data_IF_206183113851
#
_entry.id   IF_206183113851
#
_cell.length_a   1.000
_cell.length_b   1.000
_cell.length_c   1.000
_cell.angle_alpha   90.00
_cell.angle_beta   90.00
_cell.angle_gamma   90.00
#
_symmetry.space_group_name_H-M   'P 1'
#
loop_
_entity.id
_entity.type
_entity.pdbx_description
1 polymer ?
#
# COMPACT_ATOMS: atom_id res chain seq x y z
N UNK A 1 -17.31 12.05 14.81
CA UNK A 1 -15.96 12.12 15.01
C UNK A 1 -15.49 11.51 13.59
N UNK A 2 -13.90 12.29 13.20
CA UNK A 2 -13.35 12.09 11.91
C UNK A 2 -12.90 11.02 12.12
N UNK A 3 -13.04 9.50 10.37
CA UNK A 3 -12.44 8.57 10.62
C UNK A 3 -11.00 8.58 10.96
N UNK A 4 -11.06 7.08 11.67
CA UNK A 4 -9.04 7.02 11.06
C UNK A 4 -8.93 6.34 10.32
N UNK A 5 -8.32 6.69 9.67
CA UNK A 5 -7.39 5.96 8.11
C UNK A 5 -5.91 5.72 8.46
N UNK A 6 -6.21 4.52 8.65
CA UNK A 6 -4.64 3.65 8.37
C UNK A 6 -3.60 3.17 7.49
N UNK A 7 -3.01 4.27 7.22
CA UNK A 7 -2.27 3.92 5.58
C UNK A 7 -0.91 2.94 5.63
N UNK A 8 -1.20 1.98 5.01
CA UNK A 8 0.37 0.92 5.25
C UNK A 8 1.17 1.24 3.64
N UNK A 9 2.60 1.81 4.42
CA UNK A 9 3.56 1.80 3.36
C UNK A 9 4.68 1.20 3.39
N UNK A 10 5.49 0.44 2.36
CA UNK A 10 6.70 -0.02 2.84
C UNK A 10 6.63 -0.58 0.92
N UNK A 11 8.63 -0.96 0.75
CA UNK A 11 8.41 -1.27 -0.42
C UNK A 11 7.67 -2.89 -1.43
N UNK A 12 7.68 -3.23 -2.31
CA UNK A 12 6.81 -4.10 -3.01
C UNK A 12 7.36 -5.56 -2.44
N UNK A 13 6.82 -6.49 -1.97
CA UNK A 13 7.26 -7.38 -0.95
C UNK A 13 7.53 -7.42 0.34
N UNK A 14 7.33 -6.41 1.24
CA UNK A 14 7.68 -6.28 2.45
C UNK A 14 6.60 -6.77 3.55
N UNK A 15 5.50 -7.34 2.94
CA UNK A 15 4.59 -7.77 3.89
C UNK A 15 2.79 -7.48 4.27
N UNK A 16 2.25 -6.29 3.71
CA UNK A 16 1.63 -5.17 3.90
C UNK A 16 0.46 -6.16 3.67
N UNK A 17 0.20 -6.44 2.73
CA UNK A 17 -0.89 -7.52 2.29
C UNK A 17 -1.35 -8.58 3.17
N UNK A 18 -0.11 -9.01 3.94
CA UNK A 18 -0.36 -10.02 4.77
C UNK A 18 -1.22 -9.20 5.90
N UNK A 19 -0.42 -8.13 6.66
CA UNK A 19 -1.35 -7.47 8.01
C UNK A 19 -2.52 -7.53 7.61
N UNK A 20 -3.47 -6.32 6.50
CA UNK A 20 -4.13 -6.20 5.74
C UNK A 20 -5.17 -7.14 5.89
N UNK A 21 -5.38 -7.72 5.39
CA UNK A 21 -5.98 -9.95 5.04
C UNK A 21 -6.37 -9.67 6.40
N UNK A 22 -5.26 -9.86 7.54
CA UNK A 22 -5.61 -9.86 8.82
C UNK A 22 -6.47 -9.29 10.04
N UNK A 23 -6.50 -8.15 9.18
CA UNK A 23 -7.34 -6.90 9.63
C UNK A 23 -8.67 -7.38 8.63
N UNK A 24 -8.60 -7.42 7.69
CA UNK A 24 -9.93 -7.38 6.99
C UNK A 24 -10.62 -8.75 7.66
N UNK A 25 -10.24 -9.73 8.05
CA UNK A 25 -10.76 -10.93 8.92
C UNK A 25 -11.33 -10.35 10.36
N UNK A 26 -10.23 -9.54 10.97
CA UNK A 26 -11.06 -9.06 11.85
C UNK A 26 -12.35 -7.98 11.90
N UNK A 27 -12.72 -7.73 10.67
CA UNK A 27 -13.90 -6.98 10.36
C UNK A 27 -13.36 -5.53 10.35
N UNK A 28 -12.44 -5.09 10.11
CA UNK A 28 -11.74 -3.97 9.23
C UNK A 28 -11.98 -3.75 8.17
N UNK A 29 -12.76 -2.80 7.46
CA UNK A 29 -12.83 -2.14 6.16
C UNK A 29 -10.88 -1.79 5.54
N UNK A 30 -11.05 -2.48 4.26
CA UNK A 30 -9.48 -1.86 3.86
C UNK A 30 -9.78 -1.80 2.40
N UNK A 31 -8.79 -0.56 1.80
CA UNK A 31 -8.83 -0.48 0.32
C UNK A 31 -7.15 -0.59 -0.40
N UNK A 32 -7.20 -1.43 -1.41
CA UNK A 32 -5.68 -1.30 -1.58
C UNK A 32 -5.99 0.09 -2.67
N UNK A 33 -4.41 1.11 -3.04
CA UNK A 33 -4.04 1.80 -3.94
C UNK A 33 -3.81 0.82 -5.07
N UNK A 34 -2.95 -0.12 -4.86
CA UNK A 34 -2.62 -1.15 -6.59
C UNK A 34 -4.21 -1.59 -6.74
N UNK A 35 -4.60 -1.65 -5.93
CA UNK A 35 -6.12 -2.43 -6.62
C UNK A 35 -6.69 -1.45 -7.67
N UNK A 36 -6.81 -0.32 -6.41
CA UNK A 36 -7.40 0.84 -7.44
C UNK A 36 -7.31 1.00 -8.91
N UNK A 37 -5.37 0.98 -9.22
CA UNK A 37 -4.95 1.10 -10.27
C UNK A 37 -5.08 -0.21 -11.10
N UNK A 38 -5.27 -1.15 -10.81
CA UNK A 38 -5.92 -2.81 -11.34
C UNK A 38 -7.07 -2.86 -11.88
N UNK A 39 -8.32 -2.35 -10.95
CA UNK A 39 -9.56 -1.70 -11.65
C UNK A 39 -9.43 -0.69 -12.37
N UNK A 40 -8.46 0.49 -12.87
CA UNK A 40 -8.72 1.01 -13.70
C UNK A 40 -7.74 0.55 -14.94
N UNK A 41 -7.17 -0.09 -14.64
CA UNK A 41 -6.55 -0.85 -16.16
C UNK A 41 -7.86 -1.99 -16.67
N UNK A 42 -8.19 -2.71 -15.84
CA UNK A 42 -9.50 -3.37 -16.28
C UNK A 42 -10.31 -2.51 -16.89
N UNK A 43 -10.90 -1.43 -16.39
CA UNK A 43 -12.05 -0.23 -17.50
C UNK A 43 -11.35 0.33 -18.52
N UNK A 44 -9.99 0.33 -18.72
CA UNK A 44 -9.23 0.63 -19.71
C UNK A 44 -9.01 -0.68 -20.98
N UNK A 45 -9.22 -2.19 -20.78
CA UNK A 45 -9.15 -3.21 -21.32
C UNK A 45 -7.84 -3.49 -21.29
N UNK A 46 -6.89 -2.73 -20.10
CA UNK A 46 -5.14 -3.25 -20.24
C UNK A 46 -4.91 -4.64 -19.53
N UNK A 47 -4.56 -5.12 -19.97
CA UNK A 47 -3.90 -6.96 -19.06
C UNK A 47 -2.93 -6.19 -17.78
N UNK A 48 -3.26 -6.70 -16.73
CA UNK A 48 -2.94 -6.31 -15.73
C UNK A 48 -1.42 -6.57 -15.31
N UNK A 49 -0.68 -6.48 -16.30
CA UNK A 49 1.01 -7.31 -16.16
C UNK A 49 1.46 -6.14 -15.26
N UNK A 50 3.14 -6.36 -15.01
CA UNK A 50 3.83 -4.96 -14.14
C UNK A 50 4.32 -3.95 -14.92
N UNK A 51 4.20 -4.26 -16.04
CA UNK A 51 4.57 -3.24 -17.02
C UNK A 51 3.72 -2.33 -17.36
N UNK A 52 2.22 -2.72 -17.58
CA UNK A 52 0.80 -2.10 -18.25
C UNK A 52 0.81 -1.37 -16.72
N UNK A 53 0.66 -2.04 -15.33
CA UNK A 53 0.47 -1.01 -14.07
C UNK A 53 1.43 -0.08 -14.12
N UNK A 54 2.32 -0.12 -14.13
CA UNK A 54 3.57 0.92 -13.89
C UNK A 54 3.48 1.78 -14.98
N UNK A 55 3.32 1.34 -15.95
CA UNK A 55 2.80 2.66 -17.15
C UNK A 55 1.40 3.59 -16.47
N UNK A 56 0.58 2.69 -16.13
CA UNK A 56 -0.97 3.35 -15.58
C UNK A 56 -0.40 4.26 -14.42
N UNK A 57 -0.04 3.54 -13.77
CA UNK A 57 -0.04 4.67 -12.37
C UNK A 57 0.87 5.60 -12.78
N UNK A 58 2.20 5.90 -13.80
CA UNK A 58 2.72 7.23 -13.66
C UNK A 58 1.96 7.87 -15.07
N UNK A 59 1.11 7.56 -15.85
CA UNK A 59 0.33 8.41 -16.77
C UNK A 59 -0.83 8.90 -15.77
N UNK A 60 -1.30 8.17 -14.56
CA UNK A 60 -2.41 8.80 -14.53
C UNK A 60 -2.09 9.53 -12.93
N UNK A 61 -0.37 9.94 -12.55
CA UNK A 61 -0.02 10.73 -11.84
C UNK A 61 0.53 12.50 -12.56
N UNK A 62 0.97 11.83 -14.26
CA UNK A 62 1.00 13.13 -15.06
C UNK A 62 -0.61 13.85 -15.89
N UNK A 63 -1.17 13.21 -15.57
CA UNK A 63 -2.71 13.95 -16.42
C UNK A 63 -3.41 14.59 -15.14
N UNK A 64 -3.36 13.65 -13.65
CA UNK A 64 -4.19 13.82 -12.69
C UNK A 64 -3.23 14.50 -11.39
N UNK A 65 -2.17 14.70 -11.65
CA UNK A 65 -1.45 14.92 -10.42
C UNK A 65 -0.72 13.83 -9.73
N UNK A 66 -0.06 14.01 -9.20
CA UNK A 66 1.26 13.04 -8.30
C UNK A 66 -0.13 12.25 -6.70
N UNK A 67 -0.70 13.02 -6.34
CA UNK A 67 -2.04 12.02 -6.03
C UNK A 67 -3.07 11.53 -6.18
N UNK A 68 -3.00 11.34 -7.93
CA UNK A 68 -4.12 10.89 -9.00
C UNK A 68 -4.61 9.41 -8.27
N UNK A 69 -3.83 8.58 -7.39
CA UNK A 69 -3.93 7.03 -6.78
C UNK A 69 -4.55 6.99 -6.17
N UNK A 70 -4.56 7.82 -4.94
CA UNK A 70 -5.52 8.08 -3.56
C UNK A 70 -6.78 8.76 -3.89
N UNK A 71 -6.43 9.38 -5.39
CA UNK A 71 -8.41 10.36 -4.93
C UNK A 71 -9.21 9.03 -6.36
N UNK A 72 -8.35 7.79 -6.63
CA UNK A 72 -9.42 7.08 -7.64
C UNK A 72 -10.01 5.99 -6.35
N UNK A 73 -10.02 6.30 -5.23
CA UNK A 73 -10.61 5.67 -4.02
C UNK A 73 -11.24 6.50 -2.85
N UNK A 74 -11.13 8.05 -3.17
CA UNK A 74 -11.28 9.19 -2.06
C UNK A 74 -12.83 9.15 -1.50
N UNK A 75 -13.69 8.53 -2.65
CA UNK A 75 -15.26 8.91 -2.81
C UNK A 75 -15.52 7.79 -1.71
N UNK A 76 -15.40 6.55 -2.25
CA UNK A 76 -15.37 5.49 -1.49
C UNK A 76 -14.90 5.45 -0.16
N UNK A 77 -13.87 5.98 0.36
CA UNK A 77 -13.46 6.25 1.73
C UNK A 77 -14.69 7.02 2.68
N UNK A 78 -15.02 8.18 1.72
CA UNK A 78 -15.66 9.04 2.46
C UNK A 78 -17.08 8.42 2.63
N UNK A 79 -17.93 7.53 2.00
CA UNK A 79 -18.83 7.26 1.78
C UNK A 79 -18.95 5.72 2.81
N UNK A 80 -18.27 5.04 3.24
CA UNK A 80 -17.85 4.11 4.44
C UNK A 80 -18.21 4.32 5.20
N UNK A 81 -19.19 3.51 5.90
CA UNK A 81 -20.14 3.95 7.36
C UNK A 81 -18.73 3.14 8.31
N UNK A 82 -17.86 3.15 7.99
CA UNK A 82 -16.60 2.29 8.72
C UNK A 82 -15.59 4.00 9.97
N UNK A 83 -15.42 3.88 11.22
CA UNK A 83 -14.92 4.78 11.62
C UNK A 83 -13.47 4.54 11.53
N UNK A 84 -13.33 3.62 11.35
CA UNK A 84 -11.25 3.03 10.81
C UNK A 84 -11.50 2.26 9.69
N UNK A 85 -10.20 3.05 8.66
CA UNK A 85 -10.28 2.43 7.56
C UNK A 85 -8.99 2.01 7.54
N UNK A 86 -8.75 0.86 6.77
CA UNK A 86 -7.20 0.58 6.66
C UNK A 86 -6.61 0.70 4.57
N UNK A 87 -5.70 0.97 4.24
CA UNK A 87 -5.41 1.33 3.31
C UNK A 87 -3.84 1.05 3.05
N UNK A 88 -3.80 0.19 1.84
CA UNK A 88 -2.71 -0.76 1.60
C UNK A 88 -1.95 -0.22 0.39
N UNK A 89 -0.41 0.59 0.46
CA UNK A 89 0.01 0.53 -0.50
C UNK A 89 -0.02 1.75 -1.12
N UNK A 90 0.24 3.30 0.30
CA UNK A 90 0.26 4.12 -0.27
C UNK A 90 2.26 4.78 -0.18
N UNK A 91 2.07 5.48 -1.83
CA UNK A 91 3.62 5.24 -2.24
C UNK A 91 4.28 7.04 -1.90
N UNK A 92 3.38 8.06 -2.08
CA UNK A 92 3.98 9.39 -1.12
C UNK A 92 3.00 9.96 -0.42
N UNK A 93 3.86 11.09 -0.17
CA UNK A 93 3.08 12.55 0.75
C UNK A 93 1.80 13.36 -0.38
N UNK A 94 2.06 12.96 -1.30
CA UNK A 94 0.78 13.52 -1.78
C UNK A 94 -0.48 12.88 -1.84
N UNK A 95 -0.38 11.38 -1.98
CA UNK A 95 -1.19 10.10 -1.60
C UNK A 95 -2.27 10.16 0.03
N UNK A 96 -1.31 10.29 0.44
CA UNK A 96 -1.67 11.27 2.15
C UNK A 96 -2.03 12.35 2.03
N UNK A 97 -1.87 13.45 1.64
CA UNK A 97 -2.60 14.87 1.47
C UNK A 97 -4.23 14.37 0.78
N UNK A 98 -4.21 13.59 -0.21
CA UNK A 98 -5.42 13.14 -0.76
C UNK A 98 -6.17 12.49 0.68
N UNK A 99 -5.92 11.63 1.47
CA UNK A 99 -6.61 10.35 2.09
C UNK A 99 -6.77 11.94 3.37
N UNK A 100 -5.41 12.50 3.97
CA UNK A 100 -6.38 13.18 5.18
C UNK A 100 -7.47 14.40 4.67
N UNK A 101 -8.18 14.13 3.33
CA UNK A 101 -8.95 14.86 3.36
C UNK A 101 -10.71 14.25 3.30
N UNK A 102 -10.52 12.17 4.22
CA UNK A 102 -10.90 11.70 4.56
C UNK A 102 -10.97 11.59 6.09
N UNK A 103 -10.14 11.66 6.65
CA UNK A 103 -10.06 11.50 7.72
C UNK A 103 -8.81 11.70 8.63
N UNK A 104 -8.87 11.22 9.73
CA UNK A 104 -7.35 11.30 10.10
C UNK A 104 -6.37 10.31 9.92
N UNK A 105 -5.14 10.62 9.51
CA UNK A 105 -4.16 9.86 8.82
C UNK A 105 -2.41 9.45 9.65
N UNK A 106 -2.98 8.04 9.91
CA UNK A 106 -1.90 7.32 10.54
C UNK A 106 -0.98 6.83 9.54
N UNK A 107 0.21 6.52 9.50
CA UNK A 107 1.26 5.67 8.94
C UNK A 107 2.22 4.39 9.24
N UNK A 108 1.42 3.55 8.79
CA UNK A 108 2.35 2.14 9.30
C UNK A 108 3.72 1.94 7.99
N UNK A 109 4.77 2.13 8.32
CA UNK A 109 5.75 1.40 7.25
C UNK A 109 6.21 -0.17 7.62
N UNK A 110 6.63 -0.81 7.09
CA UNK A 110 6.66 -2.36 6.88
C UNK A 110 7.73 -2.37 5.80
N UNK A 111 9.16 -2.98 6.79
CA UNK A 111 10.07 -3.02 5.35
C UNK A 111 10.83 -4.33 5.65
N UNK A 112 11.62 -4.61 4.95
CA UNK A 112 11.67 -6.05 4.89
C UNK A 112 13.20 -6.01 3.89
N UNK A 113 13.95 -6.68 4.13
CA UNK A 113 15.27 -6.62 3.25
C UNK A 113 15.16 -7.18 1.96
N UNK A 114 15.73 -6.75 0.56
CA UNK A 114 15.47 -6.75 -0.66
C UNK A 114 15.31 -8.41 -1.16
N UNK A 115 16.21 -9.35 -0.67
CA UNK A 115 16.16 -11.21 -1.03
C UNK A 115 14.44 -11.23 0.01
N UNK A 116 14.56 -11.00 1.07
CA UNK A 116 13.30 -11.20 1.78
C UNK A 116 12.31 -11.07 0.44
N UNK A 117 12.16 -9.86 0.10
CA UNK A 117 10.93 -9.15 -0.93
C UNK A 117 10.91 -9.88 -2.01
N UNK A 118 11.71 -10.09 -2.38
CA UNK A 118 12.04 -11.04 -3.94
C UNK A 118 11.66 -12.22 -3.48
N UNK A 119 11.85 -12.94 -2.43
CA UNK A 119 11.20 -14.38 -2.81
C UNK A 119 9.68 -14.50 -2.31
N UNK A 120 9.25 -13.40 -1.39
CA UNK A 120 7.54 -13.11 -0.85
C UNK A 120 6.67 -12.69 -2.23
N UNK A 121 7.58 -12.27 -3.35
CA UNK A 121 6.67 -11.53 -4.48
C UNK A 121 6.67 -12.95 -5.18
N UNK A 122 7.85 -13.59 -5.24
CA UNK A 122 7.55 -15.04 -6.22
C UNK A 122 6.87 -15.86 -5.80
N UNK A 123 6.22 -16.10 -4.52
CA UNK A 123 5.73 -16.58 -3.78
C UNK A 123 4.12 -16.36 -4.16
N UNK A 124 3.88 -15.43 -3.93
CA UNK A 124 3.13 -14.70 -4.21
C UNK A 124 1.90 -14.71 -5.50
N UNK A 125 2.99 -15.41 -6.64
CA UNK A 125 2.65 -15.26 -7.98
C UNK A 125 1.29 -14.29 -8.27
N UNK A 126 1.50 -13.25 -7.95
CA UNK A 126 0.48 -12.03 -8.91
C UNK A 126 0.76 -11.96 -10.31
N UNK A 127 -0.26 -11.69 -11.55
CA UNK A 127 0.43 -11.37 -12.66
C UNK A 127 1.02 -10.21 -12.75
N UNK A 128 1.40 -9.42 -11.53
CA UNK A 128 2.22 -8.29 -11.96
C UNK A 128 3.37 -8.15 -11.09
N UNK A 129 3.59 -9.78 -10.45
CA UNK A 129 5.19 -9.78 -9.60
C UNK A 129 6.00 -10.12 -10.77
N UNK A 130 7.64 -9.80 -10.24
CA UNK A 130 8.44 -10.10 -11.24
C UNK A 130 9.03 -11.29 -10.88
N UNK A 131 8.97 -11.69 -11.88
CA UNK A 131 9.79 -13.18 -12.23
C UNK A 131 11.33 -13.55 -11.94
N UNK A 132 12.26 -11.95 -12.40
CA UNK A 132 13.33 -12.39 -12.39
C UNK A 132 14.13 -11.20 -11.30
N UNK A 133 15.44 -11.06 -11.17
CA UNK A 133 15.77 -9.78 -10.05
C UNK A 133 16.04 -8.55 -10.82
N UNK A 134 16.19 -8.40 -12.44
CA UNK A 134 16.10 -7.31 -12.92
C UNK A 134 14.77 -6.54 -12.94
N UNK A 135 13.66 -7.64 -13.33
CA UNK A 135 12.18 -6.89 -13.10
C UNK A 135 11.80 -6.28 -11.08
N UNK A 136 12.39 -7.11 -10.56
CA UNK A 136 12.17 -6.75 -9.16
C UNK A 136 13.47 -5.17 -8.76
N UNK A 137 14.26 -5.09 -9.04
CA UNK A 137 14.92 -3.99 -9.50
C UNK A 137 13.92 -2.81 -10.37
N UNK A 138 13.82 -2.94 -11.34
CA UNK A 138 13.00 -1.99 -12.07
C UNK A 138 11.71 -1.80 -11.54
N UNK A 139 11.33 -2.70 -10.67
CA UNK A 139 10.08 -1.84 -9.96
C UNK A 139 10.27 -1.18 -8.84
N UNK A 140 11.39 -1.86 -8.37
CA UNK A 140 11.96 -0.85 -6.72
C UNK A 140 12.53 0.31 -7.11
N UNK A 141 12.99 0.31 -8.33
CA UNK A 141 13.38 1.85 -8.40
C UNK A 141 12.48 2.76 -9.08
N UNK A 142 11.14 2.36 -9.71
CA UNK A 142 9.85 3.17 -10.00
C UNK A 142 9.12 3.37 -8.66
N UNK A 143 9.07 2.47 -7.80
CA UNK A 143 8.29 2.82 -6.72
C UNK A 143 9.59 3.64 -6.06
N UNK A 144 10.41 4.07 -5.91
CA UNK A 144 11.25 5.16 -5.30
C UNK A 144 11.44 6.28 -5.77
N UNK A 145 11.47 6.24 -7.23
CA UNK A 145 10.91 7.74 -8.12
C UNK A 145 9.56 7.83 -7.86
N UNK A 146 8.54 7.16 -7.63
CA UNK A 146 7.18 8.54 -7.12
C UNK A 146 7.30 8.46 -5.29
N UNK A 147 8.22 8.65 -4.85
CA UNK A 147 8.61 9.73 -3.26
C UNK A 147 8.15 8.03 -2.29
N UNK A 148 8.31 6.79 -2.51
CA UNK A 148 8.14 5.86 -1.44
C UNK A 148 9.00 5.66 -0.36
N UNK A 149 10.29 6.24 -0.91
CA UNK A 149 11.67 6.08 0.26
C UNK A 149 11.32 7.12 1.06
N UNK A 150 10.92 7.94 0.94
CA UNK A 150 10.51 9.41 1.77
C UNK A 150 9.40 9.23 2.59
N UNK A 151 8.41 8.74 2.26
CA UNK A 151 6.93 8.53 2.64
C UNK A 151 7.12 7.35 3.60
N UNK A 152 8.50 6.72 3.37
CA UNK A 152 8.51 5.65 4.38
C UNK A 152 9.38 6.26 5.53
N UNK A 153 10.26 7.13 5.40
CA UNK A 153 10.61 7.91 6.68
C UNK A 153 9.99 8.99 7.30
N UNK A 154 8.78 9.27 6.57
CA UNK A 154 7.84 9.86 7.16
C UNK A 154 6.71 9.25 8.05
N UNK A 155 6.95 7.66 8.21
CA UNK A 155 6.28 6.82 8.94
C UNK A 155 5.87 6.98 10.37
N UNK A 156 5.00 7.17 10.94
CA UNK A 156 4.36 7.63 12.67
C UNK A 156 4.89 6.16 13.74
N UNK A 157 4.87 5.22 12.96
CA UNK A 157 5.49 3.96 13.29
C UNK A 157 5.62 2.95 11.90
N UNK A 158 7.22 2.05 12.54
CA UNK A 158 7.96 1.24 11.67
C UNK A 158 7.64 -0.51 12.65
N UNK A 159 7.52 -1.40 11.39
CA UNK A 159 7.49 -2.65 11.58
C UNK A 159 8.55 -3.43 10.40
N UNK A 160 9.67 -4.12 11.20
CA UNK A 160 10.62 -4.54 10.46
C UNK A 160 10.20 -6.48 9.91
N UNK A 161 9.98 -6.83 8.94
CA UNK A 161 9.70 -8.33 8.45
C UNK A 161 11.04 -8.66 8.26
N UNK A 162 12.18 -8.93 8.52
CA UNK A 162 13.18 -10.13 8.18
C UNK A 162 13.44 -10.96 9.70
N UNK A 163 13.16 -12.29 9.44
CA UNK A 163 13.61 -13.63 9.83
C UNK A 163 12.36 -13.15 11.16
N UNK A 164 10.68 -13.01 11.25
CA UNK A 164 9.57 -12.99 11.82
C UNK A 164 8.86 -13.85 11.40
N UNK A 165 7.95 -14.20 11.92
CA UNK A 165 6.93 -14.88 11.80
C UNK A 165 5.74 -14.28 11.57
N UNK A 166 4.68 -14.43 10.45
CA UNK A 166 3.51 -13.95 10.10
C UNK A 166 2.85 -13.76 11.14
N UNK A 167 2.40 -14.39 12.15
CA UNK A 167 2.25 -14.03 13.78
C UNK A 167 2.75 -12.71 13.95
N UNK A 168 4.05 -13.27 14.57
CA UNK A 168 4.79 -12.08 14.91
C UNK A 168 4.30 -10.88 14.36
N UNK A 169 4.59 -10.60 13.14
CA UNK A 169 4.60 -9.64 12.43
C UNK A 169 2.91 -8.67 12.47
N UNK A 170 1.78 -10.01 12.48
CA UNK A 170 0.89 -9.30 12.57
C UNK A 170 0.35 -8.76 14.14
N UNK A 171 0.96 -9.56 15.01
CA UNK A 171 0.64 -8.84 16.34
C UNK A 171 1.87 -7.76 16.33
N UNK A 172 2.87 -7.35 16.30
CA UNK A 172 3.43 -5.89 15.89
C UNK A 172 2.24 -5.11 15.60
N UNK A 173 1.44 -4.98 14.87
CA UNK A 173 0.92 -4.62 13.52
C UNK A 173 -0.08 -3.96 14.65
N UNK A 174 -0.94 -4.92 14.94
CA UNK A 174 -2.28 -4.96 16.01
C UNK A 174 -2.31 -3.96 17.02
N UNK A 175 -0.55 -4.33 17.92
CA UNK A 175 -0.58 -3.45 18.51
C UNK A 175 -0.27 -2.00 18.95
N UNK A 176 0.21 -2.02 17.66
CA UNK A 176 0.49 0.06 17.06
C UNK A 176 -0.86 0.21 16.57
N UNK A 177 -1.68 -0.40 16.04
CA UNK A 177 -3.08 0.08 15.88
C UNK A 177 -4.30 0.14 16.87
N UNK A 178 -3.78 -0.81 18.19
CA UNK A 178 -4.71 -0.46 19.39
C UNK A 178 -4.59 0.62 19.74
N UNK A 179 -3.02 1.30 20.00
CA UNK A 179 -2.27 2.05 20.32
C UNK A 179 -2.88 3.49 19.78
N UNK A 180 -3.10 3.69 18.64
CA UNK A 180 -4.06 4.89 17.67
C UNK A 180 -5.46 4.79 17.48
N UNK A 181 -6.36 3.30 18.46
CA UNK A 181 -7.41 3.65 18.53
C UNK A 181 -8.14 3.60 19.76
N UNK A 182 -7.16 3.96 20.43
CA UNK A 182 -7.61 4.20 22.23
C UNK A 182 -7.40 5.89 22.11
#
# INVERSE_FOLDING_TARGET
MSKLVVCLTGMPGAGKSTIVSKLKEEGYETFSLGDGVRAEAKRQNLEPTGANLGKLMLELREKNGPGAIAELLKESIKESTHQIIIIDGVRSIHEINVLKETGNVKLLAVDAAPDTRFNFLRERKRSDDPLTREKFEERDNREIGVGLKEIIELADESIENNNVTINQMVESATKIFQKWIE
#
